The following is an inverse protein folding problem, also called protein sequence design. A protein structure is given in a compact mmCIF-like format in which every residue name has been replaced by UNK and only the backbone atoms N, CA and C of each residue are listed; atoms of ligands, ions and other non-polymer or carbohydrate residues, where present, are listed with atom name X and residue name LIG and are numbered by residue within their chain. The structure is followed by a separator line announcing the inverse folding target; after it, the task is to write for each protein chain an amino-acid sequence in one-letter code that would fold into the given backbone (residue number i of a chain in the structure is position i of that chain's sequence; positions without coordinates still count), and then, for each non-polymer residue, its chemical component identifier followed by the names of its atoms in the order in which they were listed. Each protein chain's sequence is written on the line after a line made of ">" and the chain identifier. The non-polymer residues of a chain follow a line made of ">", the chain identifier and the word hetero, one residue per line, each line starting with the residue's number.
data_IF_499470066968
#
_entry.id   IF_499470066968
#
_cell.length_a   1.000
_cell.length_b   1.000
_cell.length_c   1.000
_cell.angle_alpha   90.00
_cell.angle_beta   90.00
_cell.angle_gamma   90.00
#
_symmetry.space_group_name_H-M   'P 1'
#
loop_
_entity.id
_entity.type
_entity.pdbx_description
1 polymer ?
#
# COMPACT_ATOMS: atom_id res chain seq x y z
N UNK A 1 -40.29 -44.56 2.67
CA UNK A 1 -39.29 -44.50 1.48
C UNK A 1 -38.78 -42.62 1.34
N UNK A 2 -37.52 -42.61 1.91
CA UNK A 2 -36.71 -41.13 1.69
C UNK A 2 -36.24 -41.10 0.66
N UNK A 3 -36.59 -40.27 -0.36
CA UNK A 3 -36.30 -40.39 -2.15
C UNK A 3 -34.73 -39.40 -1.69
N UNK A 4 -33.80 -39.91 -2.22
CA UNK A 4 -32.69 -39.92 -2.91
C UNK A 4 -32.33 -37.90 -2.80
N UNK A 5 -33.76 -37.44 -3.83
CA UNK A 5 -33.71 -35.93 -4.04
C UNK A 5 -33.74 -34.87 -2.20
N UNK A 6 -34.53 -35.71 -1.18
CA UNK A 6 -34.16 -35.02 -0.32
C UNK A 6 -33.48 -35.23 0.70
N UNK A 7 -32.84 -36.05 0.45
CA UNK A 7 -31.40 -36.24 1.54
C UNK A 7 -30.04 -35.43 0.71
N UNK A 8 -29.78 -35.08 -0.87
CA UNK A 8 -29.40 -34.19 -1.50
C UNK A 8 -29.42 -32.56 -1.04
N UNK A 9 -30.99 -32.39 -0.45
CA UNK A 9 -31.36 -31.01 -0.36
C UNK A 9 -30.54 -30.74 1.27
N UNK A 10 -30.81 -31.58 2.23
CA UNK A 10 -31.07 -31.41 3.62
C UNK A 10 -29.00 -31.55 3.68
N UNK A 11 -28.07 -32.87 3.15
CA UNK A 11 -27.15 -32.71 3.46
C UNK A 11 -26.11 -31.26 2.54
N UNK A 12 -26.68 -30.79 1.64
CA UNK A 12 -26.25 -29.45 1.43
C UNK A 12 -26.73 -27.92 2.13
N UNK A 13 -27.26 -28.45 2.82
CA UNK A 13 -27.59 -27.31 4.26
C UNK A 13 -26.90 -26.70 5.18
N UNK A 14 -26.46 -28.79 5.59
CA UNK A 14 -25.63 -28.50 6.86
C UNK A 14 -24.14 -28.43 6.67
N UNK A 15 -23.67 -28.44 5.75
CA UNK A 15 -21.74 -27.76 5.33
C UNK A 15 -21.78 -26.11 5.20
N UNK A 16 -22.74 -25.93 5.12
CA UNK A 16 -22.76 -24.26 4.70
C UNK A 16 -22.69 -23.22 5.75
N UNK A 17 -23.38 -23.76 7.01
CA UNK A 17 -23.59 -22.82 8.41
C UNK A 17 -22.32 -22.74 9.26
N UNK A 18 -21.64 -23.24 9.19
CA UNK A 18 -20.33 -23.04 10.18
C UNK A 18 -19.34 -22.16 9.52
N UNK A 19 -19.33 -21.85 8.47
CA UNK A 19 -18.22 -20.80 7.78
C UNK A 19 -18.64 -19.73 7.39
N UNK A 20 -20.14 -19.33 7.47
CA UNK A 20 -21.43 -18.29 7.45
C UNK A 20 -21.14 -17.23 8.51
N UNK A 21 -20.92 -18.00 9.95
CA UNK A 21 -21.33 -17.01 10.69
C UNK A 21 -20.08 -16.42 11.05
N UNK A 22 -19.13 -16.35 10.88
CA UNK A 22 -17.59 -15.21 10.94
C UNK A 22 -17.77 -14.07 9.78
N UNK A 23 -18.18 -14.86 8.88
CA UNK A 23 -18.30 -13.41 7.66
C UNK A 23 -19.42 -12.46 7.85
N UNK A 24 -20.42 -12.66 8.64
CA UNK A 24 -21.62 -11.86 8.94
C UNK A 24 -21.65 -10.09 9.50
N UNK A 25 -20.89 -10.38 10.39
CA UNK A 25 -20.32 -9.02 10.92
C UNK A 25 -19.66 -7.64 9.92
N UNK A 26 -19.15 -8.24 8.81
CA UNK A 26 -18.91 -7.26 7.41
C UNK A 26 -20.11 -7.18 6.36
N UNK A 27 -20.88 -6.22 6.21
CA UNK A 27 -21.83 -5.79 5.27
C UNK A 27 -21.01 -5.71 3.76
N UNK A 28 -19.36 -6.06 3.50
CA UNK A 28 -19.56 -6.28 2.41
C UNK A 28 -19.02 -7.32 1.76
N UNK A 29 -19.40 -8.74 2.47
CA UNK A 29 -19.38 -9.99 2.48
C UNK A 29 -20.92 -10.24 2.20
N UNK A 30 -22.01 -9.82 2.52
CA UNK A 30 -23.16 -10.46 2.00
C UNK A 30 -23.54 -9.81 1.12
N UNK A 31 -23.13 -8.94 0.26
CA UNK A 31 -22.74 -9.18 -0.94
C UNK A 31 -22.52 -10.10 -2.09
N UNK A 32 -21.98 -10.97 -1.57
CA UNK A 32 -21.40 -12.50 -2.22
C UNK A 32 -22.73 -13.57 -2.35
N UNK A 33 -23.93 -13.47 -1.67
CA UNK A 33 -24.86 -14.58 -1.44
C UNK A 33 -25.09 -14.93 -3.14
N UNK A 34 -24.83 -14.95 -4.32
CA UNK A 34 -24.28 -15.89 -5.54
C UNK A 34 -23.57 -16.91 -5.40
N UNK A 35 -24.32 -18.35 -4.77
CA UNK A 35 -23.38 -19.50 -5.15
C UNK A 35 -21.88 -19.03 -6.11
N UNK A 36 -21.06 -19.15 -5.67
CA UNK A 36 -20.09 -19.39 -6.33
C UNK A 36 -19.64 -20.61 -6.90
N UNK A 37 -19.70 -20.44 -8.67
CA UNK A 37 -19.72 -21.64 -9.22
C UNK A 37 -18.35 -22.13 -9.61
N UNK A 38 -18.07 -23.35 -10.08
CA UNK A 38 -16.82 -24.03 -9.78
C UNK A 38 -15.68 -22.99 -11.14
N UNK A 39 -16.26 -22.03 -11.72
CA UNK A 39 -15.67 -21.41 -12.97
C UNK A 39 -15.28 -20.27 -12.09
N UNK A 40 -15.84 -19.86 -10.91
CA UNK A 40 -15.77 -18.35 -10.18
C UNK A 40 -14.77 -19.02 -8.83
N UNK A 41 -13.76 -19.62 -9.11
CA UNK A 41 -13.13 -20.06 -8.13
C UNK A 41 -11.76 -19.48 -8.16
N UNK A 42 -10.85 -18.79 -7.97
CA UNK A 42 -9.63 -18.34 -7.89
C UNK A 42 -8.31 -18.40 -6.89
N UNK A 43 -7.70 -18.81 -8.15
CA UNK A 43 -6.34 -19.63 -6.65
C UNK A 43 -5.34 -18.63 -7.12
N UNK A 44 -4.52 -17.84 -5.67
CA UNK A 44 -3.88 -17.15 -5.35
C UNK A 44 -2.56 -17.80 -5.01
N UNK A 45 -1.09 -16.98 -5.55
CA UNK A 45 -0.18 -16.91 -4.69
C UNK A 45 0.07 -15.79 -4.16
N UNK A 46 1.09 -16.02 -2.85
CA UNK A 46 1.16 -15.00 -1.99
C UNK A 46 2.82 -14.99 -2.01
N UNK A 47 3.61 -13.67 -2.10
CA UNK A 47 5.07 -13.66 -2.36
C UNK A 47 5.36 -12.34 -1.46
N UNK A 48 5.97 -12.89 -0.26
CA UNK A 48 7.08 -11.87 0.65
C UNK A 48 5.55 -11.72 1.97
N UNK A 49 5.49 -12.93 2.83
CA UNK A 49 4.54 -13.54 3.50
C UNK A 49 4.75 -13.44 5.44
N UNK A 50 5.83 -12.60 5.69
CA UNK A 50 5.92 -11.85 6.63
C UNK A 50 5.21 -11.09 7.58
N UNK A 51 4.98 -10.20 7.11
CA UNK A 51 3.98 -8.87 8.25
C UNK A 51 3.03 -8.23 7.07
N UNK A 52 2.80 -7.60 6.31
CA UNK A 52 1.27 -7.48 5.60
C UNK A 52 0.73 -8.00 4.77
N UNK A 53 2.01 -8.42 3.85
CA UNK A 53 1.45 -9.70 3.40
C UNK A 53 0.63 -10.97 3.35
N UNK A 54 1.21 -11.29 4.77
CA UNK A 54 0.16 -12.26 5.94
C UNK A 54 -1.28 -11.57 6.81
N UNK A 55 -1.02 -10.39 6.54
CA UNK A 55 -2.48 -10.00 6.92
C UNK A 55 -3.51 -9.74 5.51
N UNK A 56 -2.63 -9.41 4.21
CA UNK A 56 -3.17 -9.47 2.63
C UNK A 56 -4.14 -10.69 2.46
N UNK A 57 -3.32 -12.17 3.09
CA UNK A 57 -3.83 -13.37 2.58
C UNK A 57 -4.60 -13.54 3.60
N UNK A 58 -4.69 -13.18 4.88
CA UNK A 58 -6.30 -13.43 5.85
C UNK A 58 -7.24 -13.00 5.37
N UNK A 59 -7.17 -11.69 4.61
CA UNK A 59 -8.09 -10.34 4.17
C UNK A 59 -8.58 -11.24 3.26
N UNK A 60 -8.03 -11.57 2.01
CA UNK A 60 -8.00 -12.79 0.63
C UNK A 60 -8.94 -13.92 0.84
N UNK A 61 -8.15 -14.68 2.02
CA UNK A 61 -9.13 -16.14 2.64
C UNK A 61 -10.47 -15.41 2.67
N UNK A 62 -11.25 -14.24 3.69
CA UNK A 62 -12.13 -13.93 3.77
C UNK A 62 -13.59 -14.19 2.52
N UNK A 63 -12.67 -13.66 1.41
CA UNK A 63 -13.53 -13.43 0.61
C UNK A 63 -13.85 -15.05 -0.56
N UNK A 64 -15.33 -15.49 -0.40
CA UNK A 64 -15.98 -16.31 -1.55
C UNK A 64 -14.81 -17.03 -2.29
N UNK A 65 -14.45 -18.36 -2.49
CA UNK A 65 -14.06 -18.44 -3.86
C UNK A 65 -12.58 -18.26 -4.21
N UNK A 66 -12.26 -17.52 -2.87
CA UNK A 66 -10.31 -17.73 -2.92
C UNK A 66 -9.72 -18.41 -2.50
N UNK A 67 -9.09 -19.06 -3.53
CA UNK A 67 -8.41 -20.29 -2.69
C UNK A 67 -6.96 -20.07 -2.26
N UNK A 68 -6.16 -20.48 -1.27
CA UNK A 68 -4.21 -20.42 -1.54
C UNK A 68 -3.81 -21.98 -2.10
N UNK A 69 -3.23 -21.43 -3.08
CA UNK A 69 -2.37 -22.47 -3.91
C UNK A 69 -0.55 -22.46 -3.62
N UNK A 70 -0.32 -21.24 -3.37
CA UNK A 70 1.31 -20.91 -3.31
C UNK A 70 2.07 -19.94 -2.28
N UNK A 71 2.67 -19.99 -1.92
CA UNK A 71 2.91 -19.28 -0.50
C UNK A 71 4.79 -19.07 -1.01
N UNK A 72 5.54 -17.73 -1.63
CA UNK A 72 6.78 -18.01 -1.51
C UNK A 72 7.47 -16.54 -0.82
N UNK A 73 8.74 -17.08 0.42
CA UNK A 73 9.35 -16.19 0.84
C UNK A 73 11.11 -16.62 0.35
N UNK A 74 12.28 -15.34 0.31
CA UNK A 74 13.57 -15.21 0.42
C UNK A 74 13.87 -16.09 1.88
N UNK A 75 13.07 -16.66 3.14
CA UNK A 75 13.30 -16.53 4.37
C UNK A 75 12.42 -18.01 4.66
N UNK A 76 13.48 -19.10 4.46
CA UNK A 76 12.52 -20.32 5.26
C UNK A 76 11.88 -20.74 6.17
N UNK A 77 12.54 -19.79 7.12
CA UNK A 77 11.70 -19.80 8.68
C UNK A 77 10.70 -18.90 8.63
N UNK A 78 10.71 -17.86 7.40
CA UNK A 78 8.89 -17.56 7.04
C UNK A 78 7.94 -18.62 7.02
N UNK A 79 8.68 -19.18 6.34
CA UNK A 79 7.78 -20.07 5.14
C UNK A 79 7.59 -21.32 6.07
N UNK A 80 8.43 -21.87 6.55
CA UNK A 80 8.24 -22.85 8.33
C UNK A 80 6.81 -22.19 8.61
N UNK A 81 7.12 -20.79 9.43
CA UNK A 81 6.10 -20.35 10.29
C UNK A 81 5.23 -20.35 9.81
N UNK A 82 4.48 -19.65 8.38
CA UNK A 82 3.49 -19.83 7.88
C UNK A 82 2.57 -20.98 7.25
N UNK A 83 3.48 -22.04 7.35
CA UNK A 83 3.06 -23.47 6.79
C UNK A 83 1.89 -23.89 7.81
N UNK A 84 2.91 -23.78 9.29
CA UNK A 84 2.20 -24.33 10.24
C UNK A 84 0.84 -23.07 10.74
N UNK A 85 1.14 -22.26 9.89
CA UNK A 85 -0.40 -21.34 10.61
C UNK A 85 -1.63 -21.72 9.74
N UNK A 86 -1.36 -22.44 8.61
CA UNK A 86 -2.49 -22.65 7.60
C UNK A 86 -3.57 -22.94 8.59
N UNK A 87 -3.83 -24.19 9.27
CA UNK A 87 -4.66 -24.81 9.69
C UNK A 87 -5.57 -23.63 10.44
N UNK A 88 -5.15 -22.90 10.79
CA UNK A 88 -5.66 -21.95 11.79
C UNK A 88 -7.01 -20.75 10.77
N UNK A 89 -6.18 -20.83 9.50
CA UNK A 89 -7.16 -20.25 8.67
C UNK A 89 -7.62 -20.76 7.57
N UNK A 90 -7.74 -22.54 8.12
CA UNK A 90 -8.42 -23.49 7.67
C UNK A 90 -7.96 -24.06 5.92
N UNK A 91 -6.95 -23.97 6.19
CA UNK A 91 -6.18 -24.20 4.51
C UNK A 91 -5.78 -25.57 4.70
N UNK A 92 -5.84 -26.06 4.05
CA UNK A 92 -5.39 -27.10 3.42
C UNK A 92 -3.82 -27.44 3.40
N UNK A 93 -2.73 -27.54 4.50
CA UNK A 93 -1.38 -27.02 4.23
C UNK A 93 -0.75 -28.07 2.88
N UNK A 94 -1.76 -29.19 2.20
CA UNK A 94 -0.73 -29.88 1.44
C UNK A 94 -1.21 -29.58 0.09
N UNK A 95 -1.96 -28.73 -0.10
CA UNK A 95 -2.43 -28.25 -1.02
C UNK A 95 -1.96 -26.83 -1.23
N UNK A 96 -0.90 -26.37 -0.43
CA UNK A 96 -0.12 -25.42 -0.58
C UNK A 96 1.39 -25.69 -1.14
N UNK A 97 1.71 -25.21 -2.06
CA UNK A 97 3.09 -24.92 -2.23
C UNK A 97 3.86 -23.70 -1.69
N UNK A 98 5.49 -24.38 -1.78
CA UNK A 98 6.29 -23.03 -1.07
C UNK A 98 7.57 -23.17 -1.97
N UNK A 99 7.58 -21.55 -2.10
CA UNK A 99 8.85 -21.25 -3.29
C UNK A 99 9.98 -20.18 -2.91
N UNK A 100 10.97 -20.28 -2.90
CA UNK A 100 12.14 -19.35 -2.40
C UNK A 100 12.14 -18.29 -3.14
N UNK A 101 11.86 -18.88 -4.92
CA UNK A 101 11.99 -17.68 -5.81
C UNK A 101 10.66 -17.41 -6.18
N UNK A 102 10.39 -16.16 -6.78
CA UNK A 102 8.82 -15.64 -6.76
C UNK A 102 8.77 -15.98 -8.49
N UNK A 103 9.76 -16.35 -9.44
CA UNK A 103 9.56 -16.93 -10.55
C UNK A 103 9.48 -17.94 -10.78
N UNK A 104 9.60 -19.09 -9.76
CA UNK A 104 8.96 -20.41 -10.10
C UNK A 104 7.61 -20.52 -9.45
N UNK A 105 7.17 -19.45 -8.89
CA UNK A 105 5.49 -19.38 -8.58
C UNK A 105 4.95 -18.57 -9.35
N UNK A 106 5.50 -17.87 -10.32
CA UNK A 106 4.88 -17.24 -11.50
C UNK A 106 5.06 -17.78 -12.83
N UNK A 107 5.59 -19.20 -12.48
CA UNK A 107 5.26 -19.93 -13.83
C UNK A 107 4.52 -20.50 -13.63
N UNK A 108 3.43 -20.88 -12.53
CA UNK A 108 2.66 -21.93 -12.56
C UNK A 108 1.23 -21.33 -13.15
N UNK A 109 0.91 -22.06 -13.95
CA UNK A 109 -0.39 -22.21 -14.73
C UNK A 109 -1.80 -21.89 -14.12
N UNK A 110 -1.72 -22.51 -12.91
CA UNK A 110 -2.94 -22.74 -11.97
C UNK A 110 -3.21 -21.69 -10.96
N UNK A 111 -2.57 -20.72 -11.03
CA UNK A 111 -2.73 -19.56 -10.11
C UNK A 111 -2.70 -18.36 -11.47
N UNK A 112 -4.52 -18.04 -10.95
CA UNK A 112 -5.11 -16.99 -11.32
C UNK A 112 -4.46 -15.39 -10.93
N UNK A 113 -4.23 -14.74 -9.45
CA UNK A 113 -3.48 -14.03 -9.01
C UNK A 113 -2.48 -14.19 -8.38
N UNK A 114 -1.85 -12.87 -8.25
CA UNK A 114 -1.04 -12.73 -6.95
C UNK A 114 -0.97 -11.70 -6.03
N UNK A 115 -0.55 -11.85 -4.23
CA UNK A 115 -0.66 -10.77 -3.73
C UNK A 115 0.73 -10.57 -3.54
N UNK A 116 1.56 -9.45 -3.64
CA UNK A 116 2.48 -9.05 -3.51
C UNK A 116 3.08 -8.04 -2.01
N UNK A 117 3.44 -8.89 -1.15
CA UNK A 117 3.88 -7.93 0.34
C UNK A 117 5.29 -8.11 0.46
N UNK A 118 6.44 -8.03 -0.56
CA UNK A 118 7.56 -7.88 -0.06
C UNK A 118 8.17 -6.62 0.22
N UNK A 119 9.19 -6.63 0.66
CA UNK A 119 10.49 -4.84 0.82
C UNK A 119 9.94 -3.93 -1.00
N UNK A 120 9.81 -2.66 -0.47
CA UNK A 120 9.29 -1.99 -1.56
C UNK A 120 9.72 -1.78 -2.78
N UNK A 121 11.48 -2.34 -3.06
CA UNK A 121 12.04 -2.26 -4.05
C UNK A 121 12.01 -3.57 -4.61
N UNK A 122 10.97 -4.50 -4.61
CA UNK A 122 10.68 -5.19 -4.89
C UNK A 122 9.62 -5.32 -5.88
N UNK A 123 8.63 -4.22 -5.31
CA UNK A 123 7.25 -4.49 -6.03
C UNK A 123 6.94 -3.75 -7.56
N UNK A 124 7.95 -3.11 -8.11
CA UNK A 124 8.17 -3.32 -9.53
C UNK A 124 7.84 -4.32 -10.33
N UNK A 125 9.35 -4.87 -10.25
CA UNK A 125 9.33 -6.33 -11.23
C UNK A 125 8.78 -6.95 -10.69
N UNK A 126 8.17 -7.84 -9.62
CA UNK A 126 7.49 -8.79 -9.51
C UNK A 126 6.29 -8.48 -9.57
N UNK A 127 5.45 -7.51 -9.68
CA UNK A 127 4.24 -6.78 -10.33
C UNK A 127 4.63 -6.70 -12.27
N UNK A 128 5.29 -6.61 -12.50
CA UNK A 128 5.65 -6.44 -14.26
C UNK A 128 5.70 -7.75 -14.57
N UNK A 129 6.75 -8.47 -13.99
CA UNK A 129 6.34 -10.41 -14.43
C UNK A 129 5.56 -10.86 -14.07
N UNK A 130 4.78 -10.61 -13.08
CA UNK A 130 3.11 -11.00 -12.67
C UNK A 130 2.27 -10.76 -13.91
N UNK A 131 2.47 -9.74 -14.23
CA UNK A 131 1.55 -9.22 -15.51
C UNK A 131 1.82 -9.81 -16.67
N UNK A 132 3.54 -10.18 -16.90
CA UNK A 132 3.61 -10.56 -17.96
C UNK A 132 3.41 -11.71 -18.13
N UNK A 133 3.37 -13.08 -16.98
CA UNK A 133 3.15 -14.05 -16.68
C UNK A 133 1.83 -14.22 -16.83
N UNK A 134 0.91 -13.23 -17.24
CA UNK A 134 -0.73 -13.46 -17.55
C UNK A 134 -1.72 -13.41 -15.98
N UNK A 135 -0.91 -12.86 -14.67
CA UNK A 135 -1.29 -13.36 -13.47
C UNK A 135 -1.82 -11.67 -13.21
N UNK A 136 -3.27 -11.30 -12.45
CA UNK A 136 -3.74 -10.31 -11.94
C UNK A 136 -2.99 -9.85 -10.55
N UNK A 137 -2.96 -8.62 -9.70
CA UNK A 137 -1.56 -8.40 -8.95
C UNK A 137 -2.73 -7.71 -7.93
N UNK A 138 -2.88 -7.76 -6.93
CA UNK A 138 -2.70 -7.23 -5.78
C UNK A 138 -1.04 -6.94 -5.10
N UNK A 139 -0.48 -5.18 -5.43
CA UNK A 139 0.73 -5.36 -5.00
C UNK A 139 0.80 -4.11 -3.88
N UNK A 140 1.50 -4.42 -2.67
CA UNK A 140 1.76 -3.34 -1.69
C UNK A 140 2.08 -1.97 -1.59
N UNK A 141 1.76 -1.49 -0.75
CA UNK A 141 2.05 0.05 -0.73
C UNK A 141 3.84 0.71 -0.21
N UNK A 142 4.22 1.16 -0.70
CA UNK A 142 4.27 2.15 -1.86
C UNK A 142 4.42 1.53 -2.94
N UNK A 143 3.95 1.46 -4.51
CA UNK A 143 3.83 0.56 -5.53
C UNK A 143 5.52 0.33 -6.27
N UNK A 144 6.26 2.06 -6.39
CA UNK A 144 7.45 1.88 -6.76
C UNK A 144 8.04 2.08 -5.59
N UNK A 145 9.59 2.21 -5.28
CA UNK A 145 10.31 2.67 -4.72
C UNK A 145 11.19 4.12 -5.92
N UNK A 146 10.73 3.83 -6.83
CA UNK A 146 11.27 5.72 -7.83
C UNK A 146 10.38 5.77 -8.71
N UNK A 147 10.09 6.75 -9.41
CA UNK A 147 9.26 7.51 -10.56
C UNK A 147 9.33 6.98 -11.56
N UNK A 148 10.49 6.44 -11.98
CA UNK A 148 10.20 5.37 -13.09
C UNK A 148 9.92 4.14 -13.00
N UNK A 149 9.85 3.40 -12.08
CA UNK A 149 9.16 1.92 -11.31
C UNK A 149 7.83 2.61 -11.58
N UNK A 150 7.20 3.34 -11.10
CA UNK A 150 6.12 3.85 -11.22
C UNK A 150 5.24 3.86 -12.33
N UNK A 151 5.91 4.48 -13.22
CA UNK A 151 5.75 4.98 -14.96
C UNK A 151 5.47 3.72 -14.98
N UNK A 152 6.69 2.63 -15.11
CA UNK A 152 7.03 1.33 -15.78
C UNK A 152 5.87 0.36 -15.46
N UNK A 153 5.64 0.43 -14.38
CA UNK A 153 4.63 -0.44 -13.74
C UNK A 153 3.07 -0.03 -14.53
N UNK A 154 2.86 1.00 -14.51
CA UNK A 154 1.18 1.48 -15.32
C UNK A 154 1.46 1.01 -16.49
N UNK A 155 2.56 1.35 -17.20
CA UNK A 155 2.59 1.12 -18.54
C UNK A 155 2.24 -0.57 -18.75
N UNK A 156 3.26 -1.47 -17.99
CA UNK A 156 3.03 -2.81 -18.10
C UNK A 156 1.47 -3.76 -17.64
N UNK A 157 0.95 -2.94 -16.70
CA UNK A 157 -0.91 -3.22 -16.08
C UNK A 157 -1.64 -2.60 -17.84
N UNK A 158 -1.07 -1.80 -18.36
CA UNK A 158 -1.82 -1.29 -19.76
C UNK A 158 -1.59 -2.32 -20.69
N UNK A 159 -0.45 -2.46 -21.32
CA UNK A 159 0.18 -3.68 -22.18
C UNK A 159 -0.44 -5.53 -21.85
N UNK A 160 -0.09 -5.85 -20.99
CA UNK A 160 -0.56 -7.13 -20.77
C UNK A 160 -2.01 -6.92 -20.12
N UNK A 161 -2.66 -5.69 -20.11
CA UNK A 161 -4.71 -5.53 -19.36
C UNK A 161 -4.56 -6.24 -18.77
N UNK A 162 -3.86 -6.59 -17.18
CA UNK A 162 -4.24 -6.77 -16.14
C UNK A 162 -5.20 -6.14 -15.29
N UNK A 163 -5.61 -6.83 -14.06
CA UNK A 163 -6.08 -5.93 -13.04
C UNK A 163 -5.63 -6.47 -12.37
N UNK A 164 -4.71 -4.78 -11.96
CA UNK A 164 -3.57 -4.38 -10.74
C UNK A 164 -4.59 -3.56 -9.88
N UNK A 165 -4.47 -3.64 -8.29
CA UNK A 165 -4.85 -3.23 -7.14
C UNK A 165 -3.44 -3.00 -6.44
N UNK A 166 -3.38 -1.46 -5.85
CA UNK A 166 -2.30 -0.85 -4.91
C UNK A 166 -2.96 -0.96 -3.37
N UNK A 167 -1.95 -1.49 -2.71
CA UNK A 167 -2.25 -1.46 -1.22
C UNK A 167 -2.62 -0.38 -0.36
N UNK A 168 -3.13 0.77 -0.59
CA UNK A 168 -4.11 1.77 -0.06
C UNK A 168 -5.41 1.43 -0.06
N UNK A 169 -5.67 0.50 1.04
CA UNK A 169 -6.51 0.10 1.43
C UNK A 169 -7.64 0.61 2.16
N UNK A 170 -7.04 2.03 2.86
CA UNK A 170 -7.95 3.30 3.37
C UNK A 170 -8.81 3.46 2.17
N UNK A 171 -8.70 3.64 1.09
CA UNK A 171 -9.64 4.06 -0.09
C UNK A 171 -10.99 2.81 0.04
N UNK A 172 -11.29 2.10 0.62
CA UNK A 172 -12.33 0.70 1.11
C UNK A 172 -12.83 1.16 1.88
N UNK A 173 -12.67 2.41 2.94
CA UNK A 173 -13.07 2.19 4.05
C UNK A 173 -14.31 3.43 3.98
N UNK A 174 -15.29 3.70 4.65
CA UNK A 174 -16.37 4.26 4.66
C UNK A 174 -16.23 6.01 4.64
N UNK A 175 -15.81 5.71 5.80
CA UNK A 175 -15.32 6.90 6.86
C UNK A 175 -14.48 7.74 6.01
N UNK A 176 -13.41 7.26 5.50
CA UNK A 176 -12.62 7.89 4.30
C UNK A 176 -13.21 8.74 2.95
N UNK A 177 -14.51 7.78 2.72
CA UNK A 177 -15.26 7.99 1.54
C UNK A 177 -16.38 9.37 1.47
N UNK A 178 -16.05 9.21 2.68
CA UNK A 178 -17.70 10.04 3.18
C UNK A 178 -16.82 11.54 3.37
N UNK A 179 -15.64 11.18 4.24
CA UNK A 179 -15.01 12.58 4.04
C UNK A 179 -14.26 13.47 2.97
N UNK A 180 -13.92 12.86 1.85
CA UNK A 180 -13.43 13.01 0.49
C UNK A 180 -15.08 13.66 -0.18
N UNK A 181 -16.30 12.52 -0.05
CA UNK A 181 -17.35 13.52 -0.48
C UNK A 181 -17.72 14.39 0.27
N UNK A 182 -17.39 15.14 1.28
CA UNK A 182 -17.52 15.97 1.91
C UNK A 182 -16.71 17.33 1.68
N UNK A 183 -15.24 17.08 1.07
CA UNK A 183 -14.34 18.39 0.96
C UNK A 183 -14.73 18.69 -0.68
N UNK A 184 -15.22 17.52 -0.94
CA UNK A 184 -15.65 17.82 -2.92
C UNK A 184 -16.85 18.51 -2.64
N UNK A 185 -17.94 18.46 -1.86
CA UNK A 185 -19.29 19.07 -1.61
C UNK A 185 -18.90 20.82 -2.06
N UNK A 186 -17.41 21.32 -2.24
CA UNK A 186 -17.38 22.76 -2.03
C UNK A 186 -17.51 23.46 -0.33
N UNK A 187 -18.65 22.61 0.77
CA UNK A 187 -18.94 23.29 1.78
C UNK A 187 -17.78 23.80 3.04
N UNK A 188 -16.85 23.15 2.64
CA UNK A 188 -15.52 24.11 3.38
C UNK A 188 -15.13 25.35 2.68
N UNK A 189 -15.79 25.82 1.52
CA UNK A 189 -15.59 26.99 1.00
C UNK A 189 -14.03 26.71 0.12
N UNK A 190 -13.18 27.68 -0.27
CA UNK A 190 -11.79 27.50 -0.54
C UNK A 190 -10.46 27.00 -0.04
N UNK A 191 -10.37 25.81 0.03
CA UNK A 191 -9.44 25.26 0.48
C UNK A 191 -8.01 25.76 0.15
N UNK A 192 -6.99 26.62 1.09
CA UNK A 192 -6.26 26.93 0.64
C UNK A 192 -4.94 25.77 1.29
N UNK A 193 -4.99 25.24 2.08
CA UNK A 193 -3.97 24.65 2.54
C UNK A 193 -4.76 23.11 2.74
N UNK A 194 -3.86 21.80 2.69
CA UNK A 194 -3.82 20.67 2.80
C UNK A 194 -2.69 20.29 3.69
N UNK A 195 -3.06 20.18 5.12
CA UNK A 195 -2.03 19.36 6.62
C UNK A 195 -2.02 18.46 6.60
N UNK A 196 -1.32 17.35 6.48
CA UNK A 196 -0.72 16.21 6.10
C UNK A 196 0.08 15.78 7.28
N UNK A 197 0.24 15.01 8.50
CA UNK A 197 1.16 14.67 9.33
C UNK A 197 1.06 13.10 9.75
N UNK A 198 2.41 12.77 10.16
CA UNK A 198 2.68 11.58 10.85
C UNK A 198 3.71 11.56 11.82
N UNK A 199 3.09 11.70 12.97
CA UNK A 199 4.02 11.24 14.02
C UNK A 199 3.82 9.77 14.65
N UNK A 200 4.95 9.07 14.77
CA UNK A 200 5.00 7.10 15.44
C UNK A 200 6.47 7.56 16.62
N UNK A 201 5.69 7.59 17.53
CA UNK A 201 6.07 7.54 19.06
C UNK A 201 6.68 6.13 19.04
N UNK A 202 5.94 5.33 18.67
CA UNK A 202 6.37 4.01 18.74
C UNK A 202 7.93 3.52 17.46
N UNK A 203 8.09 4.35 16.39
CA UNK A 203 9.05 3.80 15.68
C UNK A 203 10.08 4.36 15.75
N UNK A 204 11.22 3.34 15.84
CA UNK A 204 12.64 3.50 16.31
C UNK A 204 13.54 2.98 14.92
N UNK A 205 14.62 3.33 14.57
CA UNK A 205 15.38 3.19 14.11
C UNK A 205 16.37 1.57 14.74
N UNK A 206 17.15 0.50 13.89
CA UNK A 206 17.58 -0.58 14.83
C UNK A 206 18.71 0.25 15.17
N UNK A 207 19.81 -0.42 16.70
CA UNK A 207 21.57 -0.17 16.83
C UNK A 207 22.33 0.03 15.88
N UNK A 208 22.90 0.66 15.61
CA UNK A 208 24.29 0.21 15.10
C UNK A 208 24.84 -0.94 15.36
N UNK A 209 24.88 -1.77 14.26
CA UNK A 209 25.87 -3.17 15.24
C UNK A 209 26.80 -3.77 13.60
N UNK A 210 27.72 -4.49 14.19
CA UNK A 210 28.20 -4.99 12.40
C UNK A 210 27.93 -5.68 11.98
N UNK A 211 28.37 -5.76 10.56
CA UNK A 211 27.64 -6.78 9.45
C UNK A 211 27.91 -8.48 10.17
N UNK A 212 27.23 -9.52 9.50
CA UNK A 212 27.59 -10.55 10.05
C UNK A 212 26.90 -11.27 8.72
N UNK A 213 26.81 -12.74 9.19
CA UNK A 213 26.23 -13.88 7.76
C UNK A 213 24.68 -13.48 8.32
N UNK A 214 24.20 -13.92 7.16
CA UNK A 214 22.68 -13.84 7.07
C UNK A 214 22.18 -15.58 8.20
N UNK A 215 21.08 -15.00 8.67
CA UNK A 215 20.62 -16.77 9.55
C UNK A 215 20.58 -17.35 8.65
N UNK A 216 20.40 -18.65 9.15
CA UNK A 216 20.35 -19.78 8.14
C UNK A 216 18.84 -20.11 7.75
N UNK A 217 18.68 -20.60 6.79
CA UNK A 217 17.30 -20.22 5.74
C UNK A 217 16.94 -19.11 5.72
N UNK A 218 17.87 -17.83 5.15
CA UNK A 218 17.76 -16.59 4.48
C UNK A 218 18.36 -16.88 3.26
N UNK A 219 17.62 -16.96 1.95
CA UNK A 219 18.05 -16.59 0.99
C UNK A 219 18.88 -14.81 0.87
N UNK A 220 19.73 -14.36 1.55
CA UNK A 220 19.94 -13.18 1.06
C UNK A 220 20.14 -12.33 -0.22
N UNK A 221 20.95 -13.24 -1.16
CA UNK A 221 20.74 -12.86 -2.19
C UNK A 221 19.46 -12.18 -2.75
N UNK A 222 18.82 -13.61 -2.46
CA UNK A 222 17.38 -13.26 -3.04
C UNK A 222 16.43 -12.00 -2.85
N UNK A 223 17.10 -12.15 -0.84
CA UNK A 223 16.44 -10.64 -0.98
C UNK A 223 17.28 -9.31 -1.21
N UNK A 224 18.12 -8.94 -1.48
CA UNK A 224 18.71 -7.94 -1.65
C UNK A 224 17.89 -7.66 -3.38
N UNK A 225 18.33 -8.40 -4.21
CA UNK A 225 17.57 -8.92 -5.64
C UNK A 225 18.23 -7.66 -6.18
N UNK A 226 17.06 -6.64 -6.88
CA UNK A 226 17.55 -5.61 -8.02
C UNK A 226 18.86 -4.32 -6.83
N UNK A 227 18.38 -4.71 -5.39
CA UNK A 227 18.90 -3.17 -4.46
C UNK A 227 20.47 -4.15 -4.73
N UNK A 228 21.09 -2.85 -4.79
CA UNK A 228 23.16 -2.53 -4.25
C UNK A 228 23.11 -3.83 -3.45
N UNK A 229 24.47 -5.04 -3.80
CA UNK A 229 24.86 -5.77 -2.75
C UNK A 229 25.81 -5.21 -1.60
N UNK A 230 25.33 -5.46 -0.62
CA UNK A 230 26.11 -4.85 0.73
C UNK A 230 25.38 -6.28 1.95
N UNK A 231 26.57 -6.39 2.84
CA UNK A 231 26.51 -7.12 3.65
C UNK A 231 25.69 -7.37 4.31
N UNK A 232 25.28 -8.52 4.96
CA UNK A 232 24.10 -9.09 5.76
C UNK A 232 24.55 -8.16 7.03
N UNK A 233 23.30 -7.20 7.74
CA UNK A 233 23.21 -6.37 8.88
C UNK A 233 21.61 -6.17 9.04
N UNK A 234 21.43 -7.28 10.52
CA UNK A 234 20.09 -7.12 11.43
C UNK A 234 19.60 -6.09 11.37
N UNK A 235 20.37 -5.23 11.82
CA UNK A 235 19.13 -3.71 11.64
C UNK A 235 19.02 -3.17 10.81
N UNK A 236 19.04 -3.87 9.40
CA UNK A 236 17.85 -3.36 7.96
C UNK A 236 17.12 -4.65 7.63
N UNK A 237 17.54 -5.55 8.13
CA UNK A 237 17.03 -6.75 7.48
C UNK A 237 15.09 -7.07 8.16
N UNK A 238 14.73 -7.22 7.73
CA UNK A 238 12.80 -7.46 7.91
C UNK A 238 12.22 -6.14 7.77
N UNK A 239 12.21 -5.61 8.99
CA UNK A 239 11.13 -4.57 9.23
C UNK A 239 11.77 -3.39 8.77
N UNK A 240 13.29 -3.24 9.51
CA UNK A 240 13.80 -2.12 9.21
C UNK A 240 14.20 -1.45 7.83
N UNK A 241 14.10 -2.24 6.65
CA UNK A 241 14.52 -1.74 5.04
C UNK A 241 14.03 -0.69 5.14
N UNK A 242 12.56 -0.29 5.75
CA UNK A 242 12.28 1.36 5.47
C UNK A 242 12.60 2.06 5.80
N UNK A 243 13.75 2.47 6.63
CA UNK A 243 15.07 3.38 6.76
C UNK A 243 16.05 3.39 6.00
N UNK A 244 16.18 2.58 4.56
CA UNK A 244 16.87 3.05 3.81
C UNK A 244 17.61 2.89 2.57
N UNK A 245 17.36 3.87 1.59
CA UNK A 245 17.32 4.56 0.71
C UNK A 245 17.64 2.97 -0.46
N UNK A 246 18.24 2.68 -0.34
CA UNK A 246 18.85 0.79 -1.29
C UNK A 246 17.21 0.13 -1.51
N UNK A 247 16.24 0.29 -0.46
CA UNK A 247 15.20 -0.81 -0.05
C UNK A 247 13.66 0.20 -0.31
N UNK A 248 13.50 1.53 0.46
CA UNK A 248 12.50 2.41 0.87
C UNK A 248 12.81 3.81 0.62
N UNK A 249 11.56 4.45 1.28
CA UNK A 249 11.83 5.92 1.16
C UNK A 249 11.52 6.61 2.43
N UNK A 250 11.56 5.42 3.64
CA UNK A 250 11.29 6.33 5.13
C UNK A 250 10.07 6.27 5.51
N UNK A 251 9.43 7.30 6.02
CA UNK A 251 8.24 7.48 6.71
C UNK A 251 7.23 8.05 5.29
N UNK A 252 7.83 8.91 4.84
CA UNK A 252 7.18 9.42 3.56
C UNK A 252 6.35 8.50 2.33
N UNK A 253 7.27 7.05 2.33
CA UNK A 253 6.75 6.49 1.35
C UNK A 253 6.24 4.89 2.44
N UNK A 254 6.31 5.10 3.76
CA UNK A 254 5.83 3.93 4.29
C UNK A 254 3.82 4.38 4.99
N UNK A 255 4.59 5.86 5.07
CA UNK A 255 2.72 6.11 6.08
C UNK A 255 2.58 7.46 5.05
N UNK A 256 3.29 8.27 4.46
CA UNK A 256 3.00 9.29 3.20
C UNK A 256 2.37 9.08 2.30
N UNK A 257 2.15 7.82 1.99
CA UNK A 257 1.71 7.32 0.60
C UNK A 257 0.24 6.88 1.45
N UNK A 258 -0.14 6.82 2.35
CA UNK A 258 -1.20 6.19 2.74
C UNK A 258 -1.93 7.85 2.89
N UNK A 259 -1.37 9.04 3.77
CA UNK A 259 -1.82 10.03 3.84
C UNK A 259 -2.06 10.81 3.00
N UNK A 260 -1.16 11.22 2.21
CA UNK A 260 -1.04 12.33 0.95
C UNK A 260 -1.76 11.31 0.00
N UNK A 261 -2.41 10.05 0.13
CA UNK A 261 -3.13 9.83 -0.98
C UNK A 261 -4.66 10.74 -0.38
N UNK A 262 -4.95 10.15 0.62
CA UNK A 262 -6.52 11.16 1.04
C UNK A 262 -5.83 12.77 1.14
N UNK A 263 -4.73 13.35 0.76
CA UNK A 263 -4.69 14.54 0.74
C UNK A 263 -5.02 15.04 -0.64
N UNK A 264 -4.59 14.34 -1.35
CA UNK A 264 -4.65 14.02 -3.06
C UNK A 264 -6.23 13.82 -2.98
N UNK A 265 -6.44 12.67 -3.19
CA UNK A 265 -7.93 12.09 -3.43
C UNK A 265 -8.89 13.41 -2.97
N UNK A 266 -9.19 14.26 -2.10
CA UNK A 266 -9.98 15.09 -1.65
C UNK A 266 -9.76 16.82 -2.47
N UNK A 267 -8.88 16.94 -2.90
CA UNK A 267 -8.06 17.97 -3.91
C UNK A 267 -8.48 17.27 -5.36
N UNK A 268 -8.73 16.45 -5.54
CA UNK A 268 -9.21 15.86 -6.92
C UNK A 268 -7.73 15.20 -8.42
N UNK A 269 -6.63 14.66 -7.10
CA UNK A 269 -5.23 14.02 -7.64
C UNK A 269 -4.63 15.32 -8.44
N UNK A 270 -4.43 16.26 -8.09
CA UNK A 270 -3.40 17.39 -8.90
C UNK A 270 -2.07 16.83 -8.39
N UNK A 271 -1.36 16.96 -9.31
CA UNK A 271 -0.05 17.32 -9.52
C UNK A 271 1.25 18.20 -8.74
N UNK A 272 2.12 18.36 -8.18
CA UNK A 272 2.93 19.53 -7.14
C UNK A 272 3.38 20.30 -8.40
N UNK A 273 3.65 21.48 -8.67
CA UNK A 273 4.49 22.55 -9.49
C UNK A 273 5.64 22.26 -8.39
N UNK A 274 5.74 22.95 -7.74
CA UNK A 274 6.96 22.58 -7.04
C UNK A 274 6.80 22.28 -5.39
N UNK A 275 8.08 21.55 -4.92
CA UNK A 275 8.11 20.98 -4.00
C UNK A 275 9.87 21.43 -3.17
N UNK A 276 9.77 21.32 -1.85
CA UNK A 276 11.14 21.70 -1.12
C UNK A 276 10.75 21.12 0.03
N UNK A 277 11.24 20.51 0.62
CA UNK A 277 11.99 19.78 1.77
C UNK A 277 12.47 20.43 2.49
N UNK A 278 12.94 20.05 3.90
CA UNK A 278 13.91 20.11 4.90
C UNK A 278 13.44 18.97 6.25
N UNK A 279 14.91 18.32 6.91
CA UNK A 279 14.69 17.66 7.78
C UNK A 279 15.98 16.98 7.75
N UNK A 280 15.99 15.76 8.95
CA UNK A 280 17.06 15.64 9.09
C UNK A 280 17.04 14.06 9.71
N UNK A 281 17.97 13.39 10.66
CA UNK A 281 18.25 12.71 11.59
C UNK A 281 18.51 13.33 13.45
N UNK A 282 17.24 13.57 13.37
CA UNK A 282 17.48 14.99 14.91
C UNK A 282 17.10 13.83 16.29
N UNK A 283 16.24 13.21 16.36
CA UNK A 283 15.77 11.71 17.36
C UNK A 283 16.29 10.79 17.54
N UNK A 284 17.14 10.39 16.28
CA UNK A 284 17.67 9.03 16.57
C UNK A 284 19.11 9.14 15.75
N UNK A 285 20.07 10.26 15.95
CA UNK A 285 21.36 10.30 15.21
C UNK A 285 22.32 9.38 15.51
N UNK A 286 22.53 8.17 16.23
CA UNK A 286 23.57 7.32 17.00
C UNK A 286 22.72 6.07 16.50
N UNK A 287 21.58 6.16 15.64
CA UNK A 287 21.27 4.84 15.18
C UNK A 287 20.91 4.28 14.26
N UNK A 288 21.34 3.01 13.65
CA UNK A 288 21.22 3.09 11.88
C UNK A 288 20.20 3.13 11.03
N UNK A 289 20.40 4.28 10.64
CA UNK A 289 19.27 4.55 9.22
C UNK A 289 20.00 5.83 8.55
N UNK A 290 19.38 5.91 7.32
CA UNK A 290 19.81 6.80 6.22
C UNK A 290 18.91 7.97 5.89
N UNK A 291 17.73 7.09 5.96
CA UNK A 291 15.98 8.29 6.02
C UNK A 291 15.81 9.51 7.14
N UNK A 292 15.81 10.62 6.60
CA UNK A 292 15.55 11.55 7.84
C UNK A 292 14.22 10.80 9.16
N UNK A 293 14.47 10.69 10.10
CA UNK A 293 13.17 10.32 11.23
C UNK A 293 12.31 12.07 11.72
N UNK A 294 12.94 13.03 10.84
CA UNK A 294 12.18 14.17 11.15
C UNK A 294 12.04 15.14 9.95
N UNK A 295 11.15 15.00 9.22
CA UNK A 295 10.76 15.70 7.60
C UNK A 295 9.73 16.51 7.29
N UNK A 296 9.66 17.53 6.96
CA UNK A 296 8.63 18.27 6.50
C UNK A 296 8.61 18.74 5.00
N UNK A 297 7.72 18.86 4.20
CA UNK A 297 7.91 18.89 2.74
C UNK A 297 6.55 19.92 2.50
N UNK A 298 7.37 20.72 1.50
CA UNK A 298 5.78 21.84 0.88
C UNK A 298 5.83 21.71 -0.31
N UNK A 299 4.67 21.07 -0.88
CA UNK A 299 4.10 20.81 -2.26
C UNK A 299 3.25 21.99 -2.50
N UNK A 300 3.39 22.65 -3.86
CA UNK A 300 2.85 24.06 -4.13
C UNK A 300 1.83 23.07 -5.54
N UNK A 301 0.32 23.60 -5.48
CA UNK A 301 -0.28 23.61 -6.29
C UNK A 301 -1.01 24.68 -7.11
N UNK A 302 -2.15 24.59 -7.89
CA UNK A 302 -2.62 25.78 -8.63
C UNK A 302 -3.28 26.94 -7.38
N UNK A 303 -4.00 25.82 -6.27
CA UNK A 303 -5.27 26.67 -5.75
C UNK A 303 -4.95 26.50 -4.09
N UNK A 304 -3.96 25.78 -3.68
CA UNK A 304 -3.56 25.45 -2.25
C UNK A 304 -2.34 24.78 -2.34
N UNK A 305 -1.70 24.76 -0.88
CA UNK A 305 -0.63 24.20 -0.57
C UNK A 305 -0.80 23.07 0.19
N UNK A 306 0.04 22.33 -0.20
CA UNK A 306 -0.14 21.00 0.42
C UNK A 306 1.55 20.86 1.83
N UNK A 307 1.08 20.40 3.05
CA UNK A 307 2.31 20.16 3.65
C UNK A 307 2.52 18.56 3.88
N UNK A 308 3.59 18.04 3.88
CA UNK A 308 3.64 16.76 4.56
C UNK A 308 4.40 17.45 6.02
N UNK A 309 4.25 16.94 7.03
CA UNK A 309 5.08 16.80 8.06
C UNK A 309 4.64 15.51 9.04
N UNK A 310 6.31 14.80 9.28
CA UNK A 310 6.39 13.32 9.77
C UNK A 310 7.33 13.59 11.16
N UNK A 311 7.42 12.67 11.81
CA UNK A 311 8.31 13.17 13.04
C UNK A 311 8.28 11.09 13.64
N UNK A 312 9.18 10.87 13.80
CA UNK A 312 9.47 9.10 15.07
C UNK A 312 9.74 9.88 16.38
N UNK A 313 9.33 8.98 17.25
CA UNK A 313 9.72 9.19 18.25
C UNK A 313 8.73 9.95 19.21
N UNK A 314 8.09 10.42 18.99
CA UNK A 314 6.91 11.68 19.02
C UNK A 314 5.01 11.19 18.79
N UNK A 315 4.71 11.56 19.53
CA UNK A 315 2.89 10.60 19.00
C UNK A 315 2.04 12.22 19.34
N UNK A 316 2.21 13.49 19.98
CA UNK A 316 1.62 14.43 19.99
C UNK A 316 1.37 15.10 18.78
N UNK A 317 0.74 15.36 17.58
CA UNK A 317 0.59 15.39 16.63
C UNK A 317 -0.47 16.58 16.29
N UNK A 318 -0.68 17.26 15.49
CA UNK A 318 -1.45 18.26 15.05
C UNK A 318 -2.84 18.01 15.09
N UNK A 319 -3.69 18.57 15.71
CA UNK A 319 -5.43 18.32 16.49
C UNK A 319 -5.19 17.46 17.66
N UNK A 320 -4.06 16.89 18.01
CA UNK A 320 -4.11 15.87 19.18
C UNK A 320 -3.93 14.54 18.54
N UNK A 321 -3.78 14.55 17.17
CA UNK A 321 -4.17 13.40 16.48
C UNK A 321 -2.36 12.58 15.90
N UNK A 322 -1.93 11.98 16.20
CA UNK A 322 0.07 11.57 16.13
C UNK A 322 -0.22 11.47 14.28
N UNK A 323 -1.63 11.35 13.62
CA UNK A 323 -1.11 11.23 11.98
C UNK A 323 -2.59 11.62 11.62
N UNK A 324 -2.66 12.38 10.68
CA UNK A 324 -3.99 12.58 9.98
C UNK A 324 -3.96 13.16 8.49
N UNK A 325 -5.19 13.95 8.39
CA UNK A 325 -5.11 15.13 7.42
C UNK A 325 -6.16 15.85 7.63
N UNK A 326 -5.88 17.32 7.66
CA UNK A 326 -6.61 18.58 7.38
C UNK A 326 -6.95 19.49 6.19
N UNK A 327 -7.73 19.24 5.97
CA UNK A 327 -8.52 20.09 4.74
C UNK A 327 -8.39 21.39 4.99
N UNK A 328 -7.96 22.88 5.32
CA UNK A 328 -8.05 23.62 5.50
C UNK A 328 -8.96 25.06 5.02
N UNK A 329 -10.30 25.22 5.08
CA UNK A 329 -10.97 25.81 4.40
C UNK A 329 -11.27 27.20 4.56
N UNK A 330 -12.23 28.00 3.78
CA UNK A 330 -12.58 29.55 4.45
C UNK A 330 -13.90 29.45 5.43
N UNK A 331 -14.51 28.12 5.42
CA UNK A 331 -15.95 28.18 6.10
C UNK A 331 -15.68 26.97 7.48
N UNK A 332 -14.26 26.13 7.15
CA UNK A 332 -14.71 25.01 8.29
C UNK A 332 -13.08 24.59 7.91
N UNK A 333 -12.73 23.48 8.51
CA UNK A 333 -11.43 23.04 8.99
C UNK A 333 -11.93 21.23 8.70
N UNK A 334 -12.04 20.31 7.73
CA UNK A 334 -12.01 19.34 7.95
C UNK A 334 -10.96 18.30 8.53
N UNK A 335 -10.79 17.36 9.70
CA UNK A 335 -10.09 16.55 9.94
C UNK A 335 -10.19 15.01 9.66
N UNK A 336 -9.22 14.50 9.12
CA UNK A 336 -9.64 13.16 8.70
C UNK A 336 -8.46 12.16 9.39
N UNK A 337 -8.91 11.17 10.08
CA UNK A 337 -7.41 10.13 10.11
C UNK A 337 -8.26 8.55 10.31
N UNK A 338 -7.70 7.73 10.73
CA UNK A 338 -8.01 5.99 10.98
C UNK A 338 -9.23 6.04 11.84
N UNK A 339 -9.30 6.31 12.65
CA UNK A 339 -10.63 6.83 14.00
C UNK A 339 -12.02 7.54 13.85
N UNK A 340 -11.76 8.13 12.24
CA UNK A 340 -12.61 9.15 11.93
C UNK A 340 -12.36 10.44 11.35
N UNK A 341 -13.66 11.09 11.20
CA UNK A 341 -13.13 12.65 10.81
C UNK A 341 -14.62 13.38 11.18
N UNK A 342 -14.17 14.84 11.27
CA UNK A 342 -14.93 15.88 11.81
C UNK A 342 -14.73 17.05 10.93
N UNK A 343 -15.85 17.91 11.39
CA UNK A 343 -15.35 19.34 10.94
C UNK A 343 -15.74 20.59 12.01
N UNK A 344 -14.44 21.11 12.21
CA UNK A 344 -14.05 22.37 12.61
C UNK A 344 -14.18 23.77 12.28
N UNK A 345 -15.04 24.30 12.86
CA UNK A 345 -15.79 25.77 12.04
C UNK A 345 -14.36 26.85 12.11
N UNK A 346 -14.70 27.69 10.92
CA UNK A 346 -14.00 28.88 10.97
C UNK A 346 -14.68 30.05 11.86
N UNK A 347 -14.32 30.43 12.94
CA UNK A 347 -15.04 31.61 13.68
C UNK A 347 -15.46 32.74 13.26
N UNK A 348 -14.69 33.37 12.32
CA UNK A 348 -15.13 34.52 11.62
C UNK A 348 -16.11 34.43 10.39
N UNK A 349 -15.90 33.10 10.26
CA UNK A 349 -16.69 32.93 8.13
C UNK A 349 -18.41 33.09 8.58
N UNK A 350 -18.62 34.00 7.66
CA UNK A 350 -20.42 33.85 7.53
C UNK A 350 -20.91 32.06 7.15
N UNK A 351 -20.29 31.66 6.60
CA UNK A 351 -20.82 30.62 6.23
C UNK A 351 -20.26 29.62 6.82
N UNK A 352 -20.46 29.58 8.26
CA UNK A 352 -19.93 28.54 9.18
C UNK A 352 -20.31 27.33 8.71
N UNK A 353 -19.22 26.10 9.13
CA UNK A 353 -19.80 24.62 9.21
C UNK A 353 -18.72 23.73 10.06
N UNK A 354 -19.62 22.63 10.43
CA UNK A 354 -18.88 22.20 11.84
C UNK A 354 -20.14 20.82 12.31
N UNK A 355 -19.28 19.66 12.20
CA UNK A 355 -19.87 18.57 11.65
C UNK A 355 -19.12 17.81 13.02
N UNK A 356 -19.57 17.23 14.43
CA UNK A 356 -19.14 16.19 15.37
C UNK A 356 -18.66 15.06 14.13
N UNK A 357 -17.43 14.27 15.32
CA UNK A 357 -16.92 13.15 14.97
C UNK A 357 -17.48 11.96 14.44
N UNK A 358 -17.44 11.86 13.09
CA UNK A 358 -17.96 10.72 12.51
C UNK A 358 -16.75 9.56 12.48
N UNK A 359 -17.19 8.22 13.47
CA UNK A 359 -16.62 6.97 13.41
C UNK A 359 -16.00 6.51 12.63
N UNK A 360 -15.00 5.63 12.42
CA UNK A 360 -14.85 5.00 11.23
C UNK A 360 -15.71 3.72 12.14
N UNK A 361 -15.98 2.60 11.17
CA UNK A 361 -17.12 1.59 11.29
C UNK A 361 -16.81 -0.12 10.99
N UNK A 362 -16.23 0.33 9.67
CA UNK A 362 -15.29 -0.77 8.92
C UNK A 362 -13.99 -0.99 8.82
N UNK A 363 -13.94 -2.51 8.21
CA UNK A 363 -12.53 -2.78 8.14
C UNK A 363 -12.10 -2.74 6.65
N UNK A 364 -11.60 -1.89 6.70
CA UNK A 364 -10.35 -1.24 4.79
C UNK A 364 -9.95 -1.89 4.39
N UNK A 365 -9.11 -3.32 5.03
CA UNK A 365 -8.34 -4.20 4.36
C UNK A 365 -9.18 -4.86 3.50
N UNK A 366 -10.44 -5.92 4.77
CA UNK A 366 -11.39 -6.45 4.49
C UNK A 366 -12.17 -6.41 2.90
N UNK A 367 -12.39 -4.63 2.97
CA UNK A 367 -13.18 -4.21 1.89
C UNK A 367 -12.65 -3.96 0.57
N UNK A 368 -11.30 -3.79 0.76
CA UNK A 368 -10.09 -3.87 0.16
C UNK A 368 -10.01 -4.67 -1.29
N UNK A 369 -10.01 -6.27 -0.57
CA UNK A 369 -9.81 -7.48 -0.88
C UNK A 369 -11.30 -7.64 -1.78
N UNK A 370 -12.39 -7.69 -0.80
CA UNK A 370 -13.26 -7.39 -1.64
C UNK A 370 -13.45 -7.15 -3.18
N UNK A 371 -13.26 -5.65 -2.68
CA UNK A 371 -13.21 -5.06 -4.24
C UNK A 371 -12.34 -5.82 -5.35
N UNK A 372 -11.34 -6.04 -4.66
CA UNK A 372 -9.82 -6.94 -6.03
C UNK A 372 -10.32 -8.17 -6.35
N UNK A 373 -10.97 -8.47 -5.66
CA UNK A 373 -11.87 -10.03 -6.27
C UNK A 373 -12.97 -10.12 -7.27
N UNK A 374 -13.90 -8.53 -6.81
CA UNK A 374 -14.91 -8.53 -7.16
C UNK A 374 -14.29 -7.96 -8.63
N UNK A 375 -13.96 -7.01 -8.48
CA UNK A 375 -13.13 -6.85 -9.80
C UNK A 375 -12.45 -7.16 -11.01
N UNK A 376 -11.75 -8.70 -10.49
CA UNK A 376 -10.92 -9.76 -11.13
C UNK A 376 -12.22 -10.65 -11.85
N UNK A 377 -12.96 -10.58 -10.78
CA UNK A 377 -14.28 -11.31 -11.78
C UNK A 377 -14.47 -10.81 -12.75
N UNK A 378 -15.33 -9.51 -12.17
CA UNK A 378 -15.83 -9.02 -13.59
C UNK A 378 -15.28 -8.07 -14.39
N UNK A 379 -13.79 -8.38 -14.77
CA UNK A 379 -12.82 -7.69 -15.03
C UNK A 379 -12.96 -6.16 -15.42
N UNK A 380 -13.88 -5.00 -14.65
CA UNK A 380 -13.69 -4.23 -14.23
C UNK A 380 -12.73 -3.56 -14.08
N UNK A 381 -11.71 -3.01 -14.17
CA UNK A 381 -10.92 -2.26 -13.31
C UNK A 381 -10.98 -0.96 -13.35
N UNK A 382 -11.94 -0.20 -13.77
CA UNK A 382 -12.48 1.09 -13.81
C UNK A 382 -13.21 1.51 -12.10
N UNK A 383 -13.75 0.18 -11.84
CA UNK A 383 -14.46 -0.22 -10.38
C UNK A 383 -13.30 -0.37 -9.67
N UNK A 384 -11.88 -0.41 -9.41
CA UNK A 384 -11.14 -0.70 -8.23
C UNK A 384 -10.71 0.46 -7.78
N UNK A 385 -10.94 0.20 -5.92
CA UNK A 385 -10.79 1.76 -5.16
C UNK A 385 -9.47 2.36 -5.50
N UNK A 386 -8.28 1.47 -5.24
CA UNK A 386 -7.48 2.15 -6.14
C UNK A 386 -6.36 1.17 -6.74
N UNK A 387 -6.62 1.82 -8.14
CA UNK A 387 -5.93 0.88 -9.68
C UNK A 387 -4.54 1.97 -9.10
N UNK A 388 -3.56 0.80 -10.05
CA UNK A 388 -1.98 1.21 -10.24
C UNK A 388 -1.90 2.24 -10.60
N UNK A 389 -2.93 3.08 -11.91
CA UNK A 389 -2.21 4.41 -11.73
C UNK A 389 -2.66 5.43 -10.82
N UNK A 390 -3.46 5.46 -9.47
CA UNK A 390 -4.11 6.22 -8.71
C UNK A 390 -3.09 5.51 -7.25
N UNK A 391 -2.14 4.28 -7.23
CA UNK A 391 -1.20 4.13 -6.24
C UNK A 391 0.38 4.63 -6.99
N UNK A 392 0.44 4.16 -8.29
CA UNK A 392 1.58 5.15 -8.45
C UNK A 392 1.54 7.03 -8.88
N UNK A 393 0.24 7.34 -8.91
CA UNK A 393 0.40 8.97 -8.93
C UNK A 393 1.10 9.33 -7.39
N UNK A 394 0.39 8.23 -6.07
CA UNK A 394 0.56 9.13 -4.88
C UNK A 394 2.18 8.62 -4.26
N UNK A 395 2.77 7.63 -4.91
CA UNK A 395 3.87 7.11 -4.83
C UNK A 395 4.93 7.58 -5.37
N UNK A 396 4.70 8.41 -6.52
CA UNK A 396 5.23 9.50 -7.41
C UNK A 396 5.53 10.91 -6.97
N UNK A 397 4.27 11.58 -6.14
CA UNK A 397 4.22 12.82 -5.05
C UNK A 397 5.22 12.68 -3.51
N UNK A 398 4.65 11.21 -3.51
CA UNK A 398 5.84 11.22 -2.18
C UNK A 398 7.53 11.08 -2.58
N UNK A 399 7.61 9.94 -3.46
CA UNK A 399 9.00 10.53 -4.31
C UNK A 399 9.56 11.81 -4.36
N UNK A 400 8.97 12.79 -5.18
CA UNK A 400 9.26 13.81 -5.20
C UNK A 400 9.59 14.81 -3.72
N UNK A 401 9.18 14.30 -2.77
CA UNK A 401 9.47 14.95 -1.77
C UNK A 401 10.58 14.52 -0.86
N UNK A 402 10.99 13.15 -1.00
CA UNK A 402 12.31 11.89 -0.42
C UNK A 402 13.01 13.09 -1.76
N UNK A 403 12.90 13.14 -2.92
CA UNK A 403 13.97 13.77 -3.83
C UNK A 403 14.00 15.21 -3.70
N UNK A 404 13.20 16.20 -3.39
CA UNK A 404 13.42 17.14 -2.77
C UNK A 404 14.66 17.36 -1.69
N UNK A 405 13.94 16.56 -0.71
CA UNK A 405 14.79 16.19 0.57
C UNK A 405 16.64 15.85 0.17
N UNK A 406 16.69 15.13 -0.65
CA UNK A 406 17.79 14.25 -1.08
C UNK A 406 18.51 15.42 -1.87
N UNK A 407 18.49 15.99 -2.53
CA UNK A 407 18.88 17.03 -3.66
C UNK A 407 19.29 18.44 -2.77
N UNK A 408 18.59 18.81 -1.69
CA UNK A 408 18.07 19.95 -0.44
C UNK A 408 17.89 21.13 -1.86
N UNK A 409 17.31 20.88 -2.78
CA UNK A 409 17.07 21.97 -4.16
C UNK A 409 14.82 21.83 -3.59
N UNK A 410 14.92 23.59 -3.94
CA UNK A 410 13.43 23.62 -4.40
C UNK A 410 13.36 23.24 -5.73
N UNK A 411 12.11 22.09 -5.93
CA UNK A 411 12.18 21.54 -7.18
C UNK A 411 10.81 21.57 -8.12
N UNK A 412 11.12 22.18 -9.53
CA UNK A 412 9.89 22.34 -9.91
C UNK A 412 9.45 20.92 -11.50
N UNK A 413 8.29 20.97 -10.97
CA UNK A 413 7.78 19.57 -11.84
C UNK A 413 6.79 19.89 -13.35
N UNK A 414 7.51 19.39 -14.21
CA UNK A 414 6.68 19.90 -15.52
C UNK A 414 5.98 18.39 -15.89
N UNK A 415 4.62 18.41 -15.38
CA UNK A 415 3.74 17.23 -15.75
C UNK A 415 3.70 17.19 -17.22
N UNK A 416 3.73 17.53 -17.98
CA UNK A 416 3.87 17.94 -19.75
C UNK A 416 5.24 16.27 -20.35
N UNK A 417 6.04 16.60 -19.52
CA UNK A 417 7.21 16.14 -19.74
C UNK A 417 7.84 15.01 -18.40
N UNK A 418 6.93 14.80 -17.30
CA UNK A 418 7.13 14.05 -16.56
C UNK A 418 8.07 14.27 -16.17
N UNK A 419 9.03 15.27 -16.09
CA UNK A 419 10.48 15.60 -15.38
C UNK A 419 10.59 16.55 -14.26
N UNK A 420 11.21 16.90 -13.38
CA UNK A 420 12.00 18.04 -12.94
C UNK A 420 12.87 18.74 -13.80
N UNK A 421 12.37 19.77 -14.31
CA UNK A 421 13.37 21.02 -14.65
C UNK A 421 14.81 21.00 -14.65
N UNK A 422 15.28 20.78 -12.95
CA UNK A 422 16.73 20.05 -13.27
C UNK A 422 17.17 18.83 -13.65
N UNK A 423 17.95 19.35 -14.95
CA UNK A 423 18.51 17.70 -15.26
C UNK A 423 19.04 16.57 -14.23
N UNK A 424 20.34 17.67 -13.68
CA UNK A 424 20.82 16.47 -13.20
C UNK A 424 20.44 15.69 -11.80
N UNK A 425 19.13 15.93 -10.85
CA UNK A 425 18.35 15.67 -10.25
C UNK A 425 17.79 14.94 -11.01
N UNK A 426 17.10 15.42 -12.23
CA UNK A 426 16.34 13.46 -12.85
C UNK A 426 17.32 12.67 -13.17
N UNK A 427 18.94 12.75 -13.94
CA UNK A 427 19.67 11.78 -14.07
C UNK A 427 20.07 11.22 -12.79
N UNK A 428 20.62 11.63 -11.54
CA UNK A 428 20.21 11.01 -10.48
C UNK A 428 19.38 10.25 -9.58
N UNK A 429 17.98 10.93 -9.25
CA UNK A 429 17.04 10.80 -8.43
C UNK A 429 15.42 9.95 -9.12
N UNK A 430 15.22 9.84 -10.14
CA UNK A 430 14.12 9.46 -11.10
C UNK A 430 14.11 8.12 -11.07
N UNK A 431 15.20 7.52 -11.06
CA UNK A 431 15.42 5.78 -10.93
C UNK A 431 16.18 5.19 -10.12
N UNK A 432 15.53 4.10 -9.46
CA UNK A 432 16.42 3.41 -8.28
C UNK A 432 17.57 2.52 -9.46
N UNK A 433 18.97 2.87 -9.15
CA UNK A 433 19.93 2.10 -9.67
C UNK A 433 19.45 0.60 -9.48
N UNK A 434 19.30 -1.19 -10.29
CA UNK A 434 19.26 -1.83 -10.50
C UNK A 434 20.56 -2.68 -10.28
N UNK A 435 20.42 -3.49 -9.53
CA UNK A 435 22.43 -4.50 -9.44
C UNK A 435 22.17 -5.61 -9.44
N UNK A 436 22.54 -6.61 -9.30
CA UNK A 436 22.99 -7.90 -9.51
C UNK A 436 22.20 -8.84 -11.02
N UNK A 437 22.28 -8.08 -12.17
CA UNK A 437 21.43 -8.70 -13.41
C UNK A 437 20.63 -8.23 -13.27
N UNK A 438 19.79 -7.77 -12.72
CA UNK A 438 18.25 -7.20 -12.83
C UNK A 438 18.33 -6.23 -13.42
N UNK A 439 17.36 -6.08 -14.37
CA UNK A 439 16.74 -4.96 -14.92
C UNK A 439 15.02 -4.40 -14.84
N UNK A 440 14.98 -3.21 -14.89
CA UNK A 440 13.57 -2.42 -14.91
C UNK A 440 13.50 -3.05 -16.55
N UNK A 441 12.14 -3.73 -16.59
CA UNK A 441 11.86 -3.66 -18.14
C UNK A 441 11.14 -2.24 -18.66
N UNK A 442 11.40 -2.21 -20.06
CA UNK A 442 11.12 -0.91 -21.06
C UNK A 442 9.83 -0.87 -21.65
N UNK A 443 9.23 -0.36 -21.94
CA UNK A 443 7.19 -0.19 -22.62
C UNK A 443 7.27 0.51 -23.44
#
# INVERSE_FOLDING_TARGET
>A
MLNRRNFIRNSAGALGSTVLLSALDNPAYALYEHTIGANDQINIGVIGINGMGWANLKAALKVPGVNLVALCDADQNVLAKRMGELKELQVDAAKVKTYSDYRSLLDRKDIDAVIIGTPDHWHALMMIHACESGKDVYVEKPVGNSIVECRTMVAAQQKYNKVVQAGQWQRSQQHFKDAVDFVQSGQLGNIRTVKVWCYQGWMKPGPVVPDSTPPAGVDYDLWLGPAKKRPFNSSRYHFNFRWFWDYAGGLMTDWGVHLLDYGLLGMGMPVPKTISALGGRFAYPDLYEETPDTLTTLYEFDKFNMVWDSAMGIDNGSYNRGHGIAYIGNNGTLILDRGGWEVIEERQSGNKVSKPLVKASDNGLDNHMVNFFKCLRSRKKDELNCSIQAGAHVATVAQMGNIAFRSGEKLTWDDHTKLFTNRQVNDKYLMSEYHNGYQLPKF
#
